data_IF_036883035684
#
_entry.id   IF_036883035684
#
_cell.length_a   1.000
_cell.length_b   1.000
_cell.length_c   1.000
_cell.angle_alpha   90.00
_cell.angle_beta   90.00
_cell.angle_gamma   90.00
#
_symmetry.space_group_name_H-M   'P 1'
#
loop_
_entity.id
_entity.type
_entity.pdbx_description
1 polymer ?
#
# COMPACT_ATOMS: atom_id res chain seq x y z
N UNK A 1 -51.71 39.50 -13.24
CA UNK A 1 -51.85 38.69 -12.27
C UNK A 1 -50.81 37.65 -12.38
N UNK A 2 -49.54 37.31 -12.41
CA UNK A 2 -48.95 35.63 -11.93
C UNK A 2 -49.21 35.08 -12.80
N UNK A 3 -47.95 34.11 -13.14
CA UNK A 3 -47.58 33.60 -13.14
C UNK A 3 -46.91 33.61 -11.74
N UNK A 4 -47.09 31.96 -11.85
CA UNK A 4 -45.97 30.84 -11.95
C UNK A 4 -46.72 29.56 -12.29
N UNK A 5 -45.81 28.26 -12.43
CA UNK A 5 -44.53 28.07 -12.54
C UNK A 5 -43.88 26.46 -12.64
N UNK A 6 -42.90 26.07 -12.81
CA UNK A 6 -42.73 24.69 -13.65
C UNK A 6 -42.29 24.21 -12.56
N UNK A 7 -41.65 22.57 -13.17
CA UNK A 7 -41.37 21.64 -12.51
C UNK A 7 -42.46 20.39 -12.48
N UNK A 8 -42.04 18.80 -13.10
CA UNK A 8 -40.90 18.28 -13.10
C UNK A 8 -40.71 17.17 -13.98
N UNK A 9 -39.34 17.38 -14.53
CA UNK A 9 -38.92 15.62 -15.44
C UNK A 9 -37.91 15.15 -14.41
N UNK A 10 -38.48 14.03 -13.65
CA UNK A 10 -38.29 12.80 -13.13
C UNK A 10 -37.31 12.15 -14.49
N UNK A 11 -36.21 12.92 -14.72
CA UNK A 11 -35.26 11.52 -15.37
C UNK A 11 -34.51 11.48 -14.64
N UNK A 12 -34.38 9.83 -14.58
CA UNK A 12 -33.23 9.25 -13.89
C UNK A 12 -33.08 7.78 -14.51
N UNK A 13 -32.56 7.66 -14.85
CA UNK A 13 -31.83 6.07 -15.56
C UNK A 13 -31.52 5.57 -14.03
N UNK A 14 -31.98 4.46 -13.95
CA UNK A 14 -31.46 3.12 -12.58
C UNK A 14 -31.09 1.99 -13.64
N UNK A 15 -29.82 2.02 -13.71
CA UNK A 15 -29.45 0.60 -13.67
C UNK A 15 -27.63 0.43 -14.35
N UNK A 16 -26.78 1.39 -13.35
CA UNK A 16 -25.73 1.86 -13.89
C UNK A 16 -24.42 1.75 -13.07
N UNK A 17 -24.63 1.09 -11.96
CA UNK A 17 -23.98 0.58 -10.39
C UNK A 17 -23.65 -0.87 -10.05
N UNK A 18 -23.68 -1.34 -10.93
CA UNK A 18 -23.26 -2.87 -10.94
C UNK A 18 -21.53 -3.28 -10.85
N UNK A 19 -20.82 -2.37 -10.90
CA UNK A 19 -19.69 -2.98 -10.68
C UNK A 19 -18.35 -1.62 -10.26
N UNK A 20 -18.86 -1.29 -9.02
CA UNK A 20 -18.04 -0.55 -7.52
C UNK A 20 -17.52 -0.74 -6.54
N UNK A 21 -17.82 -2.57 -6.42
CA UNK A 21 -18.01 -2.94 -5.08
C UNK A 21 -16.34 -4.30 -5.26
N UNK A 22 -15.60 -4.19 -5.94
CA UNK A 22 -14.67 -5.00 -5.74
C UNK A 22 -13.40 -4.36 -6.11
N UNK A 23 -12.53 -3.13 -5.70
CA UNK A 23 -11.65 -2.71 -5.10
C UNK A 23 -10.85 -3.15 -4.29
N UNK A 24 -10.43 -4.60 -4.60
CA UNK A 24 -10.09 -5.07 -3.12
C UNK A 24 -8.72 -3.87 -3.19
N UNK A 25 -8.44 -3.56 -1.94
CA UNK A 25 -7.48 -2.62 -1.12
C UNK A 25 -5.92 -3.54 -0.80
N UNK A 26 -5.34 -3.44 -2.05
CA UNK A 26 -4.32 -4.10 -1.66
C UNK A 26 -3.47 -3.96 -0.13
N UNK A 27 -3.79 -2.57 0.59
CA UNK A 27 -3.24 -2.71 1.50
C UNK A 27 -3.93 -2.78 3.16
N UNK A 28 -4.71 -3.41 2.78
CA UNK A 28 -5.25 -4.26 3.87
C UNK A 28 -4.74 -4.97 5.15
N UNK A 29 -3.54 -5.74 4.84
CA UNK A 29 -2.73 -6.24 5.52
C UNK A 29 -1.74 -4.72 6.14
N UNK A 30 -1.93 -4.17 5.65
CA UNK A 30 -0.63 -2.96 6.03
C UNK A 30 -1.22 -2.35 6.94
N UNK A 31 -2.79 -1.85 6.98
CA UNK A 31 -2.92 -1.08 7.85
C UNK A 31 -2.82 -0.98 9.09
N UNK A 32 -2.84 -1.99 9.81
CA UNK A 32 -3.14 -2.66 11.45
C UNK A 32 -1.63 -2.85 11.59
N UNK A 33 -1.08 -2.67 10.84
CA UNK A 33 0.38 -2.46 11.11
C UNK A 33 1.12 -1.77 11.82
N UNK A 34 2.34 -2.02 12.67
CA UNK A 34 2.43 -0.43 13.47
C UNK A 34 3.24 0.59 12.43
N UNK A 35 3.77 1.64 12.42
CA UNK A 35 3.81 3.00 12.19
C UNK A 35 5.25 2.63 11.01
N UNK A 36 5.86 1.97 11.84
CA UNK A 36 7.51 1.85 11.12
C UNK A 36 7.36 0.82 10.08
N UNK A 37 6.35 -0.55 10.26
CA UNK A 37 5.76 -1.30 8.98
C UNK A 37 5.52 -0.30 8.01
N UNK A 38 4.56 0.44 8.31
CA UNK A 38 3.76 1.22 7.32
C UNK A 38 4.34 1.94 6.20
N UNK A 39 5.39 2.52 7.33
CA UNK A 39 6.46 3.85 6.20
C UNK A 39 7.68 3.08 5.61
N UNK A 40 7.43 1.77 5.50
CA UNK A 40 8.62 0.68 5.07
C UNK A 40 8.26 0.31 4.17
N UNK A 41 6.81 -0.41 4.00
CA UNK A 41 5.84 -1.04 3.12
C UNK A 41 5.90 0.30 1.88
N UNK A 42 5.58 1.54 2.31
CA UNK A 42 5.69 2.22 1.62
C UNK A 42 6.68 3.05 0.77
N UNK A 43 7.74 3.18 1.42
CA UNK A 43 9.17 3.19 0.69
C UNK A 43 9.24 1.99 -0.35
N UNK A 44 9.09 0.77 -0.23
CA UNK A 44 8.80 -0.23 -1.18
C UNK A 44 8.50 -0.12 -2.36
N UNK A 45 7.21 0.55 -1.95
CA UNK A 45 6.13 0.62 -3.07
C UNK A 45 6.82 1.69 -3.91
N UNK A 46 7.74 2.58 -3.70
CA UNK A 46 7.86 4.01 -4.45
C UNK A 46 9.29 3.39 -4.75
N UNK A 47 10.00 2.10 -4.49
CA UNK A 47 11.65 1.70 -4.94
C UNK A 47 11.46 0.34 -5.42
N UNK A 48 10.45 -0.11 -5.62
CA UNK A 48 10.47 -1.48 -6.01
C UNK A 48 11.29 -2.75 -4.79
N UNK A 49 12.73 -2.48 -5.12
CA UNK A 49 13.56 -3.12 -4.23
C UNK A 49 15.11 -2.71 -3.32
N UNK A 50 14.98 -2.92 -2.15
CA UNK A 50 15.81 -2.73 -1.53
C UNK A 50 16.47 -3.12 -0.46
N UNK A 51 17.58 -3.03 -0.51
CA UNK A 51 18.34 -3.87 1.05
C UNK A 51 17.90 -3.40 2.40
N UNK A 52 17.97 -4.20 3.15
CA UNK A 52 18.02 -3.66 4.85
C UNK A 52 18.24 -2.15 4.75
N UNK A 53 19.63 -2.13 4.33
CA UNK A 53 20.69 -0.70 4.76
C UNK A 53 20.10 0.16 3.76
N UNK A 54 19.51 0.37 2.63
CA UNK A 54 19.28 1.28 1.83
C UNK A 54 18.14 1.76 2.47
N UNK A 55 16.99 0.32 2.89
CA UNK A 55 15.79 1.27 4.24
C UNK A 55 16.07 1.78 5.00
N UNK A 56 17.03 1.58 5.27
CA UNK A 56 17.36 2.24 6.53
C UNK A 56 17.64 3.86 6.13
N UNK A 57 18.34 3.73 4.90
CA UNK A 57 18.73 5.41 4.57
C UNK A 57 17.45 6.24 3.85
N UNK A 58 16.45 5.28 3.45
CA UNK A 58 15.17 6.36 2.70
C UNK A 58 14.39 6.31 3.31
N UNK A 59 14.36 5.60 4.69
CA UNK A 59 13.21 6.16 5.65
C UNK A 59 13.51 6.51 6.95
N UNK A 60 14.64 7.16 6.87
CA UNK A 60 15.41 7.32 8.00
C UNK A 60 15.14 6.96 9.89
N UNK A 61 15.06 5.34 9.70
CA UNK A 61 15.19 4.71 10.85
C UNK A 61 15.97 4.47 11.18
N UNK A 62 16.43 3.63 12.81
CA UNK A 62 17.56 3.26 12.84
C UNK A 62 17.17 1.67 11.96
N UNK A 63 18.45 1.08 11.90
CA UNK A 63 18.59 -0.15 11.34
C UNK A 63 18.08 -1.42 12.42
N UNK A 64 18.08 -1.19 13.57
CA UNK A 64 16.80 -2.03 14.47
C UNK A 64 15.43 -1.65 14.21
N UNK A 65 15.07 -0.94 13.71
CA UNK A 65 13.49 -0.39 13.70
C UNK A 65 13.30 -1.02 12.67
N UNK A 66 14.14 -0.80 11.00
CA UNK A 66 13.92 -1.50 9.66
C UNK A 66 13.64 -2.96 9.70
N UNK A 67 14.95 -3.39 10.92
CA UNK A 67 14.75 -4.82 11.47
C UNK A 67 13.50 -5.18 11.54
N UNK A 68 12.98 -4.50 12.56
CA UNK A 68 11.25 -4.72 13.12
C UNK A 68 10.47 -4.84 12.20
N UNK A 69 10.21 -3.57 11.29
CA UNK A 69 9.26 -3.44 10.45
C UNK A 69 9.20 -4.17 9.40
N UNK A 70 10.42 -4.77 8.58
CA UNK A 70 10.60 -5.83 7.65
C UNK A 70 10.28 -7.29 8.49
N UNK A 71 10.58 -7.96 9.51
CA UNK A 71 9.79 -9.23 10.10
C UNK A 71 8.40 -8.89 10.87
N UNK A 72 7.50 -7.24 10.58
CA UNK A 72 6.33 -7.48 10.62
C UNK A 72 5.59 -7.13 9.55
N UNK A 73 6.06 -7.16 8.71
CA UNK A 73 5.64 -7.42 6.83
C UNK A 73 5.79 -8.70 6.71
N UNK A 74 6.89 -9.21 6.57
CA UNK A 74 7.09 -10.66 6.19
C UNK A 74 6.47 -11.71 7.06
N UNK A 75 6.01 -11.18 8.40
CA UNK A 75 5.05 -11.88 8.81
C UNK A 75 3.21 -11.98 8.55
N UNK A 76 3.13 -10.73 7.61
CA UNK A 76 1.53 -10.68 7.21
C UNK A 76 2.02 -11.06 5.52
N UNK A 77 2.98 -12.05 5.35
CA UNK A 77 2.58 -11.93 3.46
C UNK A 77 3.61 -10.38 2.91
N UNK A 78 3.52 -9.52 3.37
CA UNK A 78 3.45 -7.86 2.47
C UNK A 78 4.75 -7.85 1.77
N UNK A 79 6.43 -8.73 2.12
CA UNK A 79 7.16 -8.41 1.51
C UNK A 79 8.03 -10.16 1.24
N UNK A 80 8.01 -9.81 0.09
CA UNK A 80 9.03 -11.50 -0.55
C UNK A 80 11.17 -10.69 -0.04
N UNK A 81 11.68 -11.38 0.50
CA UNK A 81 13.06 -11.61 0.59
C UNK A 81 13.90 -12.44 -0.13
N UNK A 82 14.55 -11.98 -1.04
CA UNK A 82 15.83 -13.25 -1.87
C UNK A 82 17.28 -12.35 -1.58
N UNK A 83 18.55 -13.38 -1.94
CA UNK A 83 19.39 -13.07 -2.23
C UNK A 83 19.82 -11.95 -2.73
N UNK A 84 20.70 -10.91 -2.60
CA UNK A 84 21.17 -10.32 -3.92
C UNK A 84 22.59 -10.93 -4.49
N UNK A 85 22.36 -10.92 -5.98
CA UNK A 85 22.70 -10.95 -7.26
C UNK A 85 24.07 -10.51 -6.84
N UNK A 86 24.82 -9.21 -6.36
CA UNK A 86 25.65 -8.42 -6.52
C UNK A 86 26.42 -8.85 -4.88
N UNK A 87 25.84 -9.26 -3.70
CA UNK A 87 26.40 -9.66 -2.15
C UNK A 87 25.29 -10.80 -1.63
N UNK A 88 25.61 -11.85 -2.05
CA UNK A 88 24.78 -13.38 -1.59
C UNK A 88 24.71 -13.26 -0.05
N UNK A 89 25.11 -12.01 1.08
CA UNK A 89 25.33 -12.21 1.99
C UNK A 89 24.19 -11.30 2.40
N UNK A 90 23.94 -10.33 1.76
CA UNK A 90 22.86 -9.66 1.53
C UNK A 90 21.74 -9.71 1.05
N UNK A 91 20.46 -9.46 1.88
CA UNK A 91 18.77 -9.80 1.45
C UNK A 91 18.22 -8.50 0.39
N UNK A 92 17.56 -8.87 -0.54
CA UNK A 92 16.98 -7.44 -1.04
C UNK A 92 15.43 -8.08 -0.71
N UNK A 93 14.24 -6.79 -0.93
CA UNK A 93 13.15 -7.21 0.26
C UNK A 93 12.65 -6.08 -1.14
N UNK A 94 10.96 -6.75 -1.87
CA UNK A 94 10.12 -6.11 -2.24
C UNK A 94 8.82 -6.22 -1.61
N UNK A 95 7.58 -5.47 -2.35
CA UNK A 95 6.27 -5.89 -1.93
C UNK A 95 6.03 -6.95 -2.78
N UNK A 96 4.98 -7.52 -2.28
CA UNK A 96 3.85 -8.93 -2.59
C UNK A 96 2.98 -8.38 -2.57
N UNK A 97 2.42 -7.68 -2.48
CA UNK A 97 0.98 -6.53 -2.74
C UNK A 97 0.46 -6.74 -4.02
#
# INVERSE_FOLDING_TARGET
MSAPEAVRADNANADANADADDVVDRWEPVRDLPPSAKLVAKVLDYNETLTQSELAEETLLPPRTVRYALSRLEEEDVVDSRFSFADARKRLYSLSL
#
